data_IF_237758181676
#
_entry.id   IF_237758181676
#
_cell.length_a   1.000
_cell.length_b   1.000
_cell.length_c   1.000
_cell.angle_alpha   90.00
_cell.angle_beta   90.00
_cell.angle_gamma   90.00
#
_symmetry.space_group_name_H-M   'P 1'
#
loop_
_entity.id
_entity.type
_entity.pdbx_description
1 polymer ?
#
# COMPACT_ATOMS: atom_id res chain seq x y z
N UNK A 1 -40.85 26.11 -23.58
CA UNK A 1 -41.09 24.51 -24.22
C UNK A 1 -39.10 24.31 -24.08
N UNK A 2 -38.74 23.33 -23.56
CA UNK A 2 -37.62 22.74 -23.54
C UNK A 2 -37.33 21.65 -24.10
N UNK A 3 -36.22 22.12 -25.33
CA UNK A 3 -35.99 21.77 -26.19
C UNK A 3 -34.98 20.28 -26.30
N UNK A 4 -34.39 19.93 -25.25
CA UNK A 4 -34.57 18.30 -24.32
C UNK A 4 -34.19 18.01 -23.50
N UNK A 5 -35.03 16.67 -22.87
CA UNK A 5 -35.07 16.29 -21.52
C UNK A 5 -34.39 15.51 -21.02
N UNK A 6 -33.18 15.24 -21.64
CA UNK A 6 -32.46 14.07 -21.20
C UNK A 6 -31.67 14.38 -19.77
N UNK A 7 -31.07 15.46 -19.39
CA UNK A 7 -30.51 15.65 -18.03
C UNK A 7 -31.68 16.00 -16.97
N UNK A 8 -32.89 15.71 -17.27
CA UNK A 8 -33.85 16.06 -16.34
C UNK A 8 -34.09 14.74 -16.04
N UNK A 9 -34.45 13.91 -16.99
CA UNK A 9 -34.27 12.56 -17.07
C UNK A 9 -33.16 11.48 -16.21
N UNK A 10 -32.19 12.26 -16.24
CA UNK A 10 -31.32 11.69 -15.72
C UNK A 10 -30.99 11.58 -14.48
N UNK A 11 -31.27 13.26 -13.55
CA UNK A 11 -31.45 13.39 -12.60
C UNK A 11 -32.67 13.09 -11.99
N UNK A 12 -33.95 12.43 -12.60
CA UNK A 12 -35.51 11.70 -12.52
C UNK A 12 -35.68 12.69 -11.75
N UNK A 13 -36.24 14.55 -12.28
CA UNK A 13 -36.66 15.52 -11.64
C UNK A 13 -37.48 16.13 -12.81
N UNK A 14 -38.40 16.68 -12.84
CA UNK A 14 -39.36 17.44 -13.25
C UNK A 14 -38.62 18.26 -14.33
N UNK A 15 -39.38 18.60 -15.66
CA UNK A 15 -38.54 19.85 -16.53
C UNK A 15 -39.01 21.31 -15.70
N UNK A 16 -39.60 21.27 -14.34
CA UNK A 16 -40.26 22.63 -13.91
C UNK A 16 -39.54 22.23 -12.63
N UNK A 17 -38.89 21.46 -12.15
CA UNK A 17 -38.04 21.28 -10.59
C UNK A 17 -37.24 22.84 -10.54
N UNK A 18 -37.49 23.00 -9.01
CA UNK A 18 -36.80 23.96 -8.47
C UNK A 18 -35.38 23.59 -8.13
N UNK A 19 -34.36 24.56 -7.82
CA UNK A 19 -33.15 24.45 -7.71
C UNK A 19 -32.78 23.62 -6.28
N UNK A 20 -33.43 23.16 -5.47
CA UNK A 20 -33.70 22.88 -4.32
C UNK A 20 -34.18 21.22 -4.57
N UNK A 21 -35.35 20.35 -5.23
CA UNK A 21 -35.45 19.60 -5.96
C UNK A 21 -34.22 18.78 -6.85
N UNK A 22 -33.49 19.71 -7.67
CA UNK A 22 -32.65 19.39 -8.30
C UNK A 22 -31.59 18.55 -7.39
N UNK A 23 -30.94 19.82 -6.30
CA UNK A 23 -30.06 19.21 -5.19
C UNK A 23 -30.37 18.22 -4.71
N UNK A 24 -31.79 17.82 -3.79
CA UNK A 24 -32.23 16.82 -3.61
C UNK A 24 -31.85 15.39 -3.77
N UNK A 25 -32.22 15.51 -5.40
CA UNK A 25 -32.13 14.32 -5.78
C UNK A 25 -30.79 13.70 -6.44
N UNK A 26 -30.02 15.00 -6.87
CA UNK A 26 -28.42 15.10 -6.89
C UNK A 26 -27.95 14.09 -5.91
N UNK A 27 -28.13 14.73 -4.77
CA UNK A 27 -27.35 14.00 -3.31
C UNK A 27 -27.91 12.40 -3.15
N UNK A 28 -29.19 11.92 -3.29
CA UNK A 28 -29.55 10.67 -3.31
C UNK A 28 -29.26 10.29 -4.68
N UNK A 29 -29.14 10.39 -5.61
CA UNK A 29 -28.67 9.53 -7.01
C UNK A 29 -27.07 9.74 -6.07
N UNK A 30 -26.20 10.64 -6.05
CA UNK A 30 -24.73 10.76 -6.14
C UNK A 30 -24.01 9.56 -5.01
N UNK A 31 -25.18 9.38 -3.70
CA UNK A 31 -24.71 8.52 -2.72
C UNK A 31 -24.98 7.16 -3.12
N UNK A 32 -25.97 6.92 -4.09
CA UNK A 32 -26.54 5.69 -4.49
C UNK A 32 -25.66 5.02 -5.28
N UNK A 33 -24.81 5.94 -6.57
CA UNK A 33 -23.83 5.53 -7.39
C UNK A 33 -22.62 5.83 -6.75
N UNK A 34 -22.52 6.12 -5.81
CA UNK A 34 -20.92 6.69 -5.15
C UNK A 34 -20.20 5.48 -5.42
N UNK A 35 -19.01 5.80 -6.20
CA UNK A 35 -17.77 4.61 -6.22
C UNK A 35 -16.86 3.49 -4.86
N UNK A 36 -17.06 4.25 -3.85
CA UNK A 36 -16.76 4.03 -2.58
C UNK A 36 -17.58 2.85 -2.14
N UNK A 37 -18.83 2.89 -2.58
CA UNK A 37 -20.31 1.77 -2.39
C UNK A 37 -20.39 0.70 -3.61
N UNK A 38 -19.97 0.99 -4.80
CA UNK A 38 -20.30 0.27 -5.30
C UNK A 38 -18.84 -0.07 -6.13
N UNK A 39 -17.94 -0.67 -5.50
CA UNK A 39 -16.74 -1.05 -5.81
C UNK A 39 -15.90 -2.11 -7.06
N UNK A 40 -16.31 -1.58 -8.13
CA UNK A 40 -15.75 -3.02 -9.14
C UNK A 40 -17.14 -3.08 -10.43
N UNK A 41 -17.91 -1.69 -9.97
CA UNK A 41 -19.05 -1.77 -10.98
C UNK A 41 -19.20 -0.54 -11.98
N UNK A 42 -18.69 -0.92 -13.35
CA UNK A 42 -18.16 0.09 -14.34
C UNK A 42 -20.19 0.57 -14.89
N UNK A 43 -21.10 0.01 -14.43
CA UNK A 43 -22.47 1.10 -14.56
C UNK A 43 -22.79 1.89 -13.83
N UNK A 44 -22.47 1.54 -12.64
CA UNK A 44 -22.51 2.35 -11.24
C UNK A 44 -22.13 3.40 -11.83
N UNK A 45 -20.18 3.81 -11.78
CA UNK A 45 -19.32 4.59 -12.26
C UNK A 45 -19.71 5.35 -13.73
N UNK A 46 -20.10 5.10 -14.39
CA UNK A 46 -21.05 5.77 -15.61
C UNK A 46 -22.38 6.53 -15.79
N UNK A 47 -22.92 6.00 -14.49
CA UNK A 47 -24.26 6.75 -13.89
C UNK A 47 -23.94 7.62 -13.19
N UNK A 48 -23.13 7.69 -12.09
CA UNK A 48 -22.26 8.83 -11.26
C UNK A 48 -21.84 10.18 -12.09
N UNK A 49 -20.96 9.79 -13.47
CA UNK A 49 -20.53 10.24 -14.26
C UNK A 49 -21.74 11.06 -15.10
N UNK A 50 -22.91 10.60 -15.19
CA UNK A 50 -24.36 11.32 -16.01
C UNK A 50 -24.92 12.16 -15.12
N UNK A 51 -24.71 11.85 -13.49
CA UNK A 51 -25.57 12.18 -12.65
C UNK A 51 -24.97 13.92 -12.43
N UNK A 52 -23.52 13.34 -12.03
CA UNK A 52 -22.53 14.45 -11.79
C UNK A 52 -22.81 16.09 -13.30
N UNK A 53 -22.85 15.39 -14.47
CA UNK A 53 -22.82 16.33 -15.66
C UNK A 53 -24.36 16.94 -15.59
N UNK A 54 -25.46 16.15 -15.77
CA UNK A 54 -26.67 16.88 -15.35
C UNK A 54 -26.38 17.50 -13.90
N UNK A 55 -26.32 17.54 -13.29
CA UNK A 55 -26.75 18.31 -12.20
C UNK A 55 -25.43 19.98 -12.35
N UNK A 56 -24.57 19.76 -13.13
CA UNK A 56 -23.09 20.94 -13.42
C UNK A 56 -24.26 21.96 -13.88
N UNK A 57 -24.69 21.56 -14.99
CA UNK A 57 -25.96 22.12 -16.11
C UNK A 57 -26.95 22.42 -15.89
N UNK A 58 -28.09 21.60 -14.56
CA UNK A 58 -28.90 21.91 -14.25
C UNK A 58 -29.09 23.18 -13.14
N UNK A 59 -27.94 22.99 -12.13
CA UNK A 59 -27.81 23.58 -10.82
C UNK A 59 -27.47 24.80 -10.92
N UNK A 60 -27.00 25.54 -12.23
CA UNK A 60 -26.32 26.82 -12.87
C UNK A 60 -27.47 27.74 -13.36
N UNK A 61 -28.10 28.61 -13.10
CA UNK A 61 -29.13 29.24 -13.43
C UNK A 61 -29.38 29.72 -15.07
N UNK A 62 -27.93 30.26 -15.43
CA UNK A 62 -27.27 30.66 -16.90
C UNK A 62 -27.50 29.21 -17.62
N UNK A 63 -26.41 28.17 -17.25
CA UNK A 63 -26.64 27.22 -17.99
C UNK A 63 -27.58 26.48 -18.35
N UNK A 64 -28.58 26.85 -17.01
CA UNK A 64 -29.99 25.72 -17.19
C UNK A 64 -30.78 26.63 -18.51
N UNK A 65 -30.77 28.14 -18.42
CA UNK A 65 -31.42 28.43 -19.46
C UNK A 65 -30.66 28.32 -20.74
N UNK A 66 -29.29 28.36 -21.12
CA UNK A 66 -28.78 27.67 -22.44
C UNK A 66 -29.49 26.84 -22.61
N UNK A 67 -28.82 25.89 -22.25
CA UNK A 67 -30.05 24.57 -22.27
C UNK A 67 -31.17 24.12 -22.27
N UNK A 68 -32.08 24.80 -21.72
CA UNK A 68 -33.30 25.07 -22.02
C UNK A 68 -34.10 25.34 -23.16
N UNK A 69 -32.91 26.11 -23.61
CA UNK A 69 -33.63 27.35 -25.29
C UNK A 69 -32.87 26.11 -26.27
N UNK A 70 -31.54 25.82 -26.16
CA UNK A 70 -30.37 25.24 -27.47
C UNK A 70 -30.43 23.86 -26.98
N UNK A 71 -30.77 23.05 -26.16
CA UNK A 71 -30.05 21.68 -26.26
C UNK A 71 -28.75 21.59 -25.99
N UNK A 72 -28.10 20.68 -25.76
CA UNK A 72 -26.56 20.01 -25.51
C UNK A 72 -25.60 20.65 -26.15
N UNK A 73 -26.56 20.99 -28.00
CA UNK A 73 -25.30 21.76 -28.98
C UNK A 73 -25.00 23.06 -28.50
N UNK A 74 -26.35 23.92 -27.33
CA UNK A 74 -26.02 25.29 -27.00
C UNK A 74 -24.64 25.64 -25.86
N UNK A 75 -24.47 24.52 -25.37
CA UNK A 75 -23.35 24.40 -24.39
C UNK A 75 -21.81 24.20 -24.89
N UNK A 76 -21.59 23.94 -25.79
CA UNK A 76 -20.86 23.24 -27.03
C UNK A 76 -20.36 24.66 -27.87
N UNK A 77 -20.90 25.73 -27.70
CA UNK A 77 -20.88 26.42 -28.56
C UNK A 77 -19.93 28.04 -27.79
N UNK A 78 -20.45 27.84 -26.75
CA UNK A 78 -19.63 28.83 -25.87
C UNK A 78 -17.54 28.46 -25.57
N UNK A 79 -17.39 27.36 -26.08
CA UNK A 79 -15.97 26.68 -26.18
C UNK A 79 -15.31 27.25 -27.56
N UNK A 80 -15.38 28.09 -27.96
CA UNK A 80 -14.44 28.68 -29.14
C UNK A 80 -13.81 29.66 -29.75
N UNK A 81 -12.44 29.70 -29.28
CA UNK A 81 -11.58 29.59 -30.28
C UNK A 81 -10.21 30.10 -30.08
N UNK A 82 -8.77 28.92 -29.60
CA UNK A 82 -7.92 28.87 -29.25
C UNK A 82 -7.23 27.67 -28.45
N UNK A 83 -6.82 26.90 -28.62
CA UNK A 83 -5.83 26.00 -27.89
C UNK A 83 -6.32 24.20 -27.60
N UNK A 84 -5.50 23.48 -28.85
CA UNK A 84 -6.09 21.79 -28.45
C UNK A 84 -5.31 21.63 -27.40
N UNK A 85 -6.73 20.98 -26.82
CA UNK A 85 -7.22 20.23 -25.66
C UNK A 85 -7.34 18.46 -26.12
N UNK A 86 -6.07 17.70 -26.04
CA UNK A 86 -6.31 16.32 -25.94
C UNK A 86 -6.47 16.18 -24.44
N UNK A 87 -7.74 16.13 -23.56
CA UNK A 87 -8.03 15.27 -22.91
C UNK A 87 -9.58 15.52 -22.01
N UNK A 88 -10.51 15.17 -22.06
CA UNK A 88 -11.57 15.73 -21.81
C UNK A 88 -11.45 15.52 -20.22
N UNK A 89 -10.61 14.93 -19.37
CA UNK A 89 -10.49 14.75 -17.81
C UNK A 89 -9.75 16.41 -17.51
N UNK A 90 -9.12 17.09 -18.27
CA UNK A 90 -8.46 18.37 -18.02
C UNK A 90 -9.85 19.82 -17.96
N UNK A 91 -10.67 19.02 -18.43
CA UNK A 91 -11.76 20.06 -18.74
C UNK A 91 -12.81 20.06 -17.21
N UNK A 92 -12.95 18.59 -16.95
CA UNK A 92 -13.60 18.56 -15.69
C UNK A 92 -12.55 19.16 -14.18
N UNK A 93 -11.42 18.95 -14.28
CA UNK A 93 -11.13 19.31 -13.18
C UNK A 93 -10.65 21.06 -13.35
N UNK A 94 -10.95 21.90 -14.61
CA UNK A 94 -11.04 23.25 -14.42
C UNK A 94 -12.47 24.13 -13.75
N UNK A 95 -13.40 22.99 -13.95
CA UNK A 95 -14.82 23.16 -13.50
C UNK A 95 -15.54 22.76 -12.16
N UNK A 96 -14.54 21.54 -12.03
CA UNK A 96 -15.30 20.96 -10.42
C UNK A 96 -14.49 21.34 -9.05
N UNK A 97 -13.68 22.09 -9.52
CA UNK A 97 -12.03 22.31 -9.27
C UNK A 97 -11.51 23.36 -8.20
N UNK A 98 -12.39 24.50 -8.15
CA UNK A 98 -12.07 25.80 -7.11
C UNK A 98 -11.19 26.51 -8.09
N UNK A 99 -11.52 27.86 -7.95
CA UNK A 99 -10.70 28.89 -8.84
C UNK A 99 -9.12 28.75 -8.55
N UNK A 100 -8.30 29.54 -9.66
CA UNK A 100 -7.14 29.34 -10.00
C UNK A 100 -6.15 29.69 -8.42
N UNK A 101 -6.01 28.27 -8.31
CA UNK A 101 -5.23 28.24 -7.03
C UNK A 101 -3.58 28.53 -7.93
N UNK A 102 -2.94 29.47 -7.31
CA UNK A 102 -2.03 29.43 -7.95
C UNK A 102 -1.10 28.73 -7.48
N UNK A 103 -0.92 27.67 -8.69
CA UNK A 103 -0.06 27.10 -8.65
C UNK A 103 1.29 27.14 -7.94
N UNK A 104 1.50 26.53 -7.07
CA UNK A 104 2.97 26.88 -6.43
C UNK A 104 4.32 26.62 -6.92
N UNK A 105 5.05 27.58 -6.72
CA UNK A 105 6.60 26.92 -7.61
C UNK A 105 6.59 25.90 -7.77
N UNK A 106 7.32 25.42 -8.93
CA UNK A 106 7.19 23.95 -9.12
C UNK A 106 8.71 23.27 -7.89
N UNK A 107 7.93 22.51 -6.91
CA UNK A 107 9.28 21.60 -6.51
C UNK A 107 9.47 20.41 -6.73
N UNK A 108 10.81 20.22 -6.65
CA UNK A 108 11.64 18.93 -6.70
C UNK A 108 10.56 17.80 -6.50
N UNK A 109 11.00 16.81 -6.83
CA UNK A 109 10.05 15.54 -6.36
C UNK A 109 11.06 15.09 -4.49
N UNK A 110 10.03 14.77 -4.03
CA UNK A 110 10.50 14.64 -2.67
C UNK A 110 10.73 13.11 -2.35
N UNK A 111 11.86 12.65 -1.46
CA UNK A 111 12.32 11.81 -1.23
C UNK A 111 11.84 11.25 0.10
N UNK A 112 11.34 9.99 -0.45
CA UNK A 112 10.66 8.34 0.54
C UNK A 112 11.94 7.74 1.15
N UNK A 113 11.69 7.62 2.42
CA UNK A 113 12.54 6.96 3.18
C UNK A 113 11.58 6.63 4.73
N UNK A 114 11.96 4.72 3.75
CA UNK A 114 11.28 4.08 5.29
C UNK A 114 12.45 3.51 6.30
N UNK A 115 11.91 4.21 8.11
CA UNK A 115 12.71 3.89 8.98
C UNK A 115 12.03 2.55 9.37
N UNK A 116 12.77 1.44 10.06
CA UNK A 116 12.76 0.43 10.41
C UNK A 116 12.34 1.11 12.33
N UNK A 117 11.43 0.27 12.65
CA UNK A 117 10.91 0.70 14.02
C UNK A 117 10.75 -0.58 14.85
N UNK A 118 11.13 -0.86 16.33
CA UNK A 118 10.46 -2.32 16.67
C UNK A 118 9.11 -1.73 17.30
N UNK A 119 8.86 -2.78 17.74
CA UNK A 119 7.24 -2.53 18.64
C UNK A 119 8.00 -1.89 20.36
N UNK A 120 8.87 -2.20 21.02
CA UNK A 120 9.30 -1.47 22.06
C UNK A 120 10.01 -0.04 21.74
N UNK A 121 10.28 0.29 20.77
CA UNK A 121 10.41 1.96 20.32
C UNK A 121 9.37 2.69 20.33
N UNK A 122 8.02 2.09 19.83
CA UNK A 122 7.05 2.95 19.92
C UNK A 122 6.49 2.70 20.94
N UNK A 123 6.49 1.58 22.19
CA UNK A 123 6.18 1.70 23.28
C UNK A 123 6.48 2.69 24.55
N UNK A 124 8.35 2.77 24.58
CA UNK A 124 9.04 3.87 25.19
C UNK A 124 9.09 5.04 24.57
N UNK A 125 9.02 5.04 23.44
CA UNK A 125 9.54 6.28 22.72
C UNK A 125 11.14 6.32 22.40
N UNK A 126 11.13 6.69 21.13
CA UNK A 126 12.43 6.80 20.89
C UNK A 126 13.33 7.99 19.63
N UNK A 127 14.28 8.31 19.89
CA UNK A 127 15.58 9.29 19.09
C UNK A 127 16.05 8.70 18.24
N UNK A 128 15.81 8.54 17.02
CA UNK A 128 16.38 7.27 15.49
C UNK A 128 16.51 8.41 14.50
N UNK A 129 18.38 8.66 14.72
CA UNK A 129 19.06 9.30 13.58
C UNK A 129 18.81 8.17 11.87
N UNK A 130 18.66 9.20 11.06
CA UNK A 130 18.51 8.78 9.73
C UNK A 130 19.58 9.23 8.83
N UNK A 131 20.01 8.54 7.90
CA UNK A 131 21.13 8.70 6.99
C UNK A 131 20.68 9.32 5.96
N UNK A 132 20.23 10.32 5.50
CA UNK A 132 19.83 10.54 3.73
C UNK A 132 20.72 11.38 2.59
N UNK A 133 21.07 10.62 1.84
CA UNK A 133 21.30 11.12 1.01
C UNK A 133 20.65 12.20 -0.60
N UNK A 134 20.82 13.12 -0.37
CA UNK A 134 20.24 14.05 -1.46
C UNK A 134 20.92 15.02 -2.43
N UNK A 135 20.74 15.44 -3.28
CA UNK A 135 21.25 16.41 -4.04
C UNK A 135 21.17 18.05 -3.43
N UNK A 136 22.17 18.13 -3.56
CA UNK A 136 22.12 19.85 -3.14
C UNK A 136 23.07 20.22 -4.09
N UNK A 137 22.92 21.76 -4.32
CA UNK A 137 23.79 22.83 -5.49
C UNK A 137 25.56 22.83 -4.57
N UNK A 138 26.13 22.64 -5.98
CA UNK A 138 27.46 22.71 -5.73
C UNK A 138 27.72 23.85 -4.93
N UNK A 139 28.42 23.49 -3.83
CA UNK A 139 29.27 24.50 -3.47
C UNK A 139 30.08 25.32 -4.29
N UNK A 140 31.21 24.93 -4.66
CA UNK A 140 31.94 25.33 -5.71
C UNK A 140 31.68 26.25 -6.48
N UNK A 141 30.11 25.78 -6.83
CA UNK A 141 29.90 26.71 -8.68
C UNK A 141 28.16 27.31 -8.53
N UNK A 142 27.35 27.19 -7.55
CA UNK A 142 26.64 27.13 -6.82
C UNK A 142 25.19 27.02 -7.36
N UNK A 143 25.35 25.74 -8.26
CA UNK A 143 24.10 25.65 -9.64
C UNK A 143 24.66 25.85 -10.95
N UNK A 144 25.68 26.78 -10.89
CA UNK A 144 25.82 27.69 -12.40
C UNK A 144 26.67 26.17 -13.41
N UNK A 145 27.45 25.44 -12.82
CA UNK A 145 27.96 24.00 -13.43
C UNK A 145 29.54 24.61 -13.76
N UNK A 146 29.63 25.61 -13.78
CA UNK A 146 30.80 26.76 -14.35
C UNK A 146 31.81 26.93 -13.58
N UNK A 147 32.78 27.21 -13.85
CA UNK A 147 34.11 27.96 -12.64
C UNK A 147 33.27 29.15 -12.35
N UNK A 148 33.74 30.16 -11.09
CA UNK A 148 33.16 31.71 -10.85
C UNK A 148 33.68 32.53 -12.02
N UNK A 149 32.49 33.34 -12.28
CA UNK A 149 33.14 34.16 -13.59
C UNK A 149 33.17 33.37 -15.17
N UNK A 150 33.03 32.25 -15.50
CA UNK A 150 32.89 31.98 -16.65
C UNK A 150 31.55 31.85 -17.11
N UNK A 151 31.27 32.34 -18.32
CA UNK A 151 29.74 32.22 -18.58
C UNK A 151 29.09 31.11 -19.50
N UNK A 152 28.34 30.33 -19.91
CA UNK A 152 27.41 29.64 -20.79
C UNK A 152 27.34 30.23 -21.96
N UNK A 153 27.49 29.30 -23.22
CA UNK A 153 27.71 30.00 -24.74
C UNK A 153 25.79 29.53 -25.14
N UNK A 154 25.58 30.18 -25.69
CA UNK A 154 24.52 29.41 -26.42
C UNK A 154 25.03 28.23 -27.52
N UNK A 155 24.39 27.05 -27.63
CA UNK A 155 24.96 26.08 -28.40
C UNK A 155 23.97 26.40 -30.07
N UNK A 156 25.46 26.36 -30.43
CA UNK A 156 25.38 26.91 -32.30
C UNK A 156 24.28 26.03 -33.24
N UNK A 157 24.15 24.54 -32.79
CA UNK A 157 23.35 23.61 -33.38
C UNK A 157 22.09 23.86 -33.25
N UNK A 158 21.47 23.90 -32.05
CA UNK A 158 20.32 24.37 -31.84
C UNK A 158 19.97 25.97 -31.29
N UNK A 159 20.53 26.62 -31.55
CA UNK A 159 20.54 27.97 -31.09
C UNK A 159 20.25 28.33 -29.87
N UNK A 160 20.24 27.33 -28.56
CA UNK A 160 19.45 28.06 -27.38
C UNK A 160 18.44 27.35 -27.14
N UNK A 161 17.72 26.09 -28.30
CA UNK A 161 16.56 25.56 -28.16
C UNK A 161 16.53 24.46 -27.40
N UNK A 162 17.84 23.72 -27.22
CA UNK A 162 18.61 22.27 -26.76
C UNK A 162 17.77 21.13 -27.49
N UNK A 163 16.42 21.46 -28.68
CA UNK A 163 16.21 20.21 -29.33
C UNK A 163 16.64 20.71 -30.68
N UNK A 164 16.34 19.58 -31.83
CA UNK A 164 16.71 19.44 -33.07
C UNK A 164 15.13 19.07 -33.90
N UNK A 165 14.88 19.32 -34.54
CA UNK A 165 14.02 18.54 -35.52
C UNK A 165 14.89 17.92 -36.36
N UNK A 166 14.56 16.23 -36.43
CA UNK A 166 14.78 15.11 -37.31
C UNK A 166 13.86 14.43 -37.90
N UNK A 167 13.62 14.65 -39.24
CA UNK A 167 12.62 13.61 -39.92
C UNK A 167 13.18 12.41 -40.44
N UNK A 168 12.22 11.92 -39.83
CA UNK A 168 11.96 10.71 -39.47
C UNK A 168 11.12 9.90 -40.56
N UNK A 169 11.58 8.66 -41.20
CA UNK A 169 10.75 8.03 -42.61
C UNK A 169 9.93 7.13 -41.70
N UNK A 170 9.23 7.11 -41.48
CA UNK A 170 8.28 5.85 -40.72
C UNK A 170 7.80 4.73 -41.42
N UNK A 171 7.17 4.95 -42.80
CA UNK A 171 6.86 4.62 -43.87
C UNK A 171 6.73 4.68 -45.13
N UNK A 172 7.44 4.11 -46.07
CA UNK A 172 7.19 4.67 -47.55
C UNK A 172 6.31 5.62 -47.78
N UNK A 173 6.50 7.12 -48.01
CA UNK A 173 5.48 8.25 -48.73
C UNK A 173 5.41 8.41 -47.48
N UNK A 174 5.61 8.32 -45.93
CA UNK A 174 5.20 9.59 -44.85
C UNK A 174 6.60 9.88 -43.82
N UNK A 175 6.78 10.62 -44.03
CA UNK A 175 7.59 11.62 -43.56
C UNK A 175 7.03 12.26 -42.08
N UNK A 176 7.90 11.64 -40.71
CA UNK A 176 7.66 12.45 -39.74
C UNK A 176 8.99 13.43 -38.65
N UNK A 177 8.25 14.71 -38.54
CA UNK A 177 9.12 15.41 -38.55
C UNK A 177 9.49 15.10 -36.27
N UNK A 178 10.22 14.49 -35.97
CA UNK A 178 10.46 14.44 -34.18
C UNK A 178 11.52 15.22 -34.00
N UNK A 179 11.05 15.70 -32.45
CA UNK A 179 11.69 16.38 -31.61
C UNK A 179 13.19 15.67 -31.76
N UNK A 180 14.20 15.83 -31.67
CA UNK A 180 15.33 14.84 -30.57
C UNK A 180 16.19 15.98 -29.95
N UNK A 181 16.69 15.49 -28.48
CA UNK A 181 17.40 16.33 -28.09
C UNK A 181 18.58 16.37 -28.88
N UNK A 182 19.30 17.90 -28.78
CA UNK A 182 20.15 18.22 -29.69
C UNK A 182 21.50 17.35 -28.98
N UNK A 183 22.25 16.64 -29.59
CA UNK A 183 23.45 15.84 -29.53
C UNK A 183 24.81 16.62 -29.08
N UNK A 184 24.61 17.90 -29.25
CA UNK A 184 25.66 18.72 -29.06
C UNK A 184 25.52 19.32 -27.79
N UNK A 185 24.41 20.06 -26.81
CA UNK A 185 24.41 20.15 -25.72
C UNK A 185 23.10 18.76 -24.82
N UNK A 186 23.10 17.95 -25.12
CA UNK A 186 21.77 17.12 -24.33
C UNK A 186 20.95 18.23 -24.48
N UNK A 187 20.25 18.67 -24.95
CA UNK A 187 19.20 18.87 -24.19
C UNK A 187 19.19 21.03 -23.61
N UNK A 188 20.54 21.18 -22.91
CA UNK A 188 20.68 22.29 -22.36
C UNK A 188 20.45 23.70 -23.32
N UNK A 189 20.61 23.46 -23.84
CA UNK A 189 20.78 24.78 -25.15
C UNK A 189 21.73 24.95 -25.08
N UNK A 190 22.80 25.51 -24.00
CA UNK A 190 23.87 25.75 -24.35
C UNK A 190 25.18 25.00 -23.55
N UNK A 191 26.28 25.72 -24.34
CA UNK A 191 27.35 25.12 -23.92
C UNK A 191 28.83 25.80 -23.69
N UNK A 192 29.75 24.94 -22.73
CA UNK A 192 30.54 25.31 -21.97
C UNK A 192 32.10 24.94 -22.19
N UNK A 193 32.61 25.37 -22.40
CA UNK A 193 34.01 25.30 -22.68
C UNK A 193 34.91 23.75 -21.85
N UNK A 194 35.56 23.28 -22.09
CA UNK A 194 36.18 22.40 -21.38
C UNK A 194 36.60 22.32 -19.99
N UNK A 195 37.16 23.28 -20.60
CA UNK A 195 38.62 24.39 -19.58
C UNK A 195 37.41 25.07 -18.29
N UNK A 196 36.43 25.53 -18.64
CA UNK A 196 35.72 26.34 -17.35
C UNK A 196 34.53 25.22 -16.76
N UNK A 197 34.34 24.26 -17.45
CA UNK A 197 33.10 22.97 -16.39
C UNK A 197 33.99 23.20 -14.83
N UNK A 198 32.89 23.64 -14.25
CA UNK A 198 32.88 23.50 -12.81
C UNK A 198 34.33 22.15 -12.10
N UNK A 199 34.55 21.41 -11.40
CA UNK A 199 35.78 20.56 -11.40
C UNK A 199 34.58 19.59 -10.37
N UNK A 200 34.30 20.02 -9.09
CA UNK A 200 33.35 19.65 -8.09
C UNK A 200 32.16 18.82 -8.62
N UNK A 201 31.45 19.55 -9.44
CA UNK A 201 30.31 18.82 -9.70
C UNK A 201 29.97 18.19 -10.63
N UNK A 202 31.56 18.77 -11.87
CA UNK A 202 32.04 18.12 -13.24
C UNK A 202 30.89 18.08 -14.04
N UNK A 203 30.22 19.83 -13.74
CA UNK A 203 29.22 20.44 -14.82
C UNK A 203 28.02 20.18 -14.62
N UNK A 204 27.60 19.04 -13.24
CA UNK A 204 26.53 18.64 -13.34
C UNK A 204 25.83 19.48 -12.48
N UNK A 205 25.89 20.46 -11.91
CA UNK A 205 25.13 21.49 -11.00
C UNK A 205 25.03 21.10 -9.48
N UNK A 206 24.78 20.02 -9.09
CA UNK A 206 24.62 19.70 -8.28
C UNK A 206 25.77 18.62 -7.29
N UNK A 207 25.80 18.13 -5.90
CA UNK A 207 26.39 17.33 -5.88
C UNK A 207 25.55 16.72 -4.28
N UNK A 208 25.92 14.92 -4.67
CA UNK A 208 25.62 14.11 -3.55
C UNK A 208 26.18 14.53 -2.03
N UNK A 209 24.90 15.06 -1.22
CA UNK A 209 25.57 15.18 0.18
C UNK A 209 24.86 14.26 1.15
N UNK A 210 24.95 13.57 2.14
CA UNK A 210 24.78 13.33 2.91
C UNK A 210 24.66 13.46 4.17
N UNK A 211 23.41 13.73 4.81
CA UNK A 211 23.29 14.52 6.04
C UNK A 211 22.09 13.66 7.29
N UNK A 212 22.38 13.65 8.30
CA UNK A 212 21.89 13.35 9.18
C UNK A 212 20.69 13.77 9.75
N UNK A 213 19.29 13.45 9.51
CA UNK A 213 17.96 13.74 10.63
C UNK A 213 17.81 13.15 11.38
N UNK A 214 17.54 13.45 12.56
CA UNK A 214 17.23 13.22 14.03
C UNK A 214 14.84 13.00 13.82
N UNK A 215 14.79 12.07 13.73
CA UNK A 215 13.29 12.00 13.62
C UNK A 215 13.02 11.16 15.22
N UNK A 216 11.73 12.20 15.93
CA UNK A 216 11.58 11.74 17.31
C UNK A 216 10.50 10.79 16.99
N UNK A 217 10.21 9.63 17.47
CA UNK A 217 9.40 8.62 17.48
C UNK A 217 8.46 9.10 19.00
N UNK A 218 7.12 9.63 19.40
CA UNK A 218 6.40 9.67 20.35
C UNK A 218 6.09 8.23 20.83
N UNK A 219 5.93 8.27 22.09
CA UNK A 219 5.25 7.30 22.94
C UNK A 219 3.66 7.30 22.27
N UNK A 220 3.69 5.63 21.64
CA UNK A 220 1.86 5.25 21.56
C UNK A 220 2.08 5.70 19.72
N UNK A 221 2.86 6.28 19.24
CA UNK A 221 3.16 6.49 17.50
C UNK A 221 2.40 5.73 16.40
N UNK A 222 1.56 6.18 15.47
CA UNK A 222 1.53 5.27 15.00
C UNK A 222 1.93 4.45 13.54
N UNK A 223 1.81 3.36 12.94
CA UNK A 223 2.75 3.00 11.46
C UNK A 223 2.12 4.19 10.59
N UNK A 224 0.56 4.50 10.50
CA UNK A 224 0.74 5.39 9.67
C UNK A 224 1.28 6.91 9.60
N UNK A 225 2.11 7.24 10.69
CA UNK A 225 2.35 8.35 10.97
C UNK A 225 3.68 8.51 9.82
N UNK A 226 3.84 9.88 9.65
CA UNK A 226 4.96 10.15 8.60
C UNK A 226 5.75 11.38 9.40
N UNK A 227 6.88 11.26 9.23
CA UNK A 227 7.63 12.60 9.66
C UNK A 227 8.26 13.47 8.18
N UNK A 228 7.93 14.88 8.29
CA UNK A 228 8.07 15.53 6.78
C UNK A 228 9.70 16.32 7.04
N UNK A 229 10.33 16.46 6.57
CA UNK A 229 10.98 17.46 6.98
C UNK A 229 11.34 18.53 6.03
N UNK A 230 10.79 19.72 5.57
CA UNK A 230 10.57 20.17 4.75
C UNK A 230 11.85 21.52 4.11
N UNK A 231 11.96 21.22 2.90
CA UNK A 231 13.22 21.59 2.30
C UNK A 231 14.28 20.71 2.34
N UNK A 232 14.40 19.60 3.22
CA UNK A 232 15.72 18.98 3.20
C UNK A 232 15.70 18.03 1.93
N UNK A 233 14.89 17.72 1.29
CA UNK A 233 15.26 16.78 0.21
C UNK A 233 16.02 17.41 -0.97
N UNK A 234 15.78 16.73 -2.14
CA UNK A 234 16.55 17.06 -3.54
C UNK A 234 16.53 18.78 -3.85
N UNK A 235 17.46 19.05 -4.30
CA UNK A 235 17.55 20.22 -5.30
C UNK A 235 17.82 20.20 -6.39
N UNK A 236 17.35 20.89 -7.75
CA UNK A 236 17.01 20.78 -8.95
C UNK A 236 17.49 21.69 -9.60
N UNK A 237 18.32 21.98 -10.48
CA UNK A 237 18.53 23.46 -11.16
C UNK A 237 17.57 23.58 -12.54
N UNK A 238 17.02 25.03 -12.34
CA UNK A 238 15.62 25.50 -12.70
C UNK A 238 14.57 25.10 -11.23
N UNK A 239 14.57 25.16 -10.83
CA UNK A 239 13.70 25.07 -9.60
C UNK A 239 14.21 25.69 -8.08
N UNK A 240 13.38 26.53 -7.53
CA UNK A 240 13.93 27.84 -6.50
C UNK A 240 13.63 27.29 -5.58
N UNK A 241 12.87 26.10 -5.28
CA UNK A 241 12.54 25.25 -4.34
C UNK A 241 13.24 23.82 -3.40
N UNK A 242 13.70 23.75 -2.58
CA UNK A 242 13.73 21.96 -2.50
C UNK A 242 12.50 21.02 -2.13
N UNK A 243 13.13 19.60 -2.83
CA UNK A 243 11.74 18.63 -2.28
C UNK A 243 11.77 18.59 -0.74
N UNK A 244 11.34 18.00 -0.62
CA UNK A 244 10.53 17.49 1.04
C UNK A 244 11.30 16.62 1.37
N UNK A 245 11.79 15.85 2.56
CA UNK A 245 11.96 14.41 3.22
C UNK A 245 10.67 13.83 3.77
N UNK A 246 10.12 12.50 3.14
CA UNK A 246 9.07 12.03 3.92
C UNK A 246 9.28 11.17 4.05
N UNK A 247 9.46 10.67 5.68
CA UNK A 247 10.16 9.67 6.30
C UNK A 247 8.86 8.87 6.78
N UNK A 248 8.56 7.43 6.46
CA UNK A 248 7.56 6.73 7.32
C UNK A 248 8.01 5.81 8.06
N UNK A 249 7.52 5.40 9.03
CA UNK A 249 7.62 4.41 10.03
C UNK A 249 7.29 3.14 9.76
N UNK A 250 8.11 1.85 9.39
CA UNK A 250 8.01 0.22 9.16
C UNK A 250 8.07 -0.27 10.04
N UNK A 251 7.14 -0.67 11.16
CA UNK A 251 7.16 -1.29 12.33
C UNK A 251 7.94 -2.65 12.39
N UNK A 252 8.70 -3.52 12.99
CA UNK A 252 9.07 -5.13 12.95
C UNK A 252 7.87 -5.35 13.39
N UNK A 253 7.94 -6.80 13.59
CA UNK A 253 6.81 -7.56 13.72
C UNK A 253 7.57 -8.22 15.81
N UNK A 254 7.12 -8.03 16.80
CA UNK A 254 7.56 -8.60 17.77
C UNK A 254 7.29 -9.59 17.98
N UNK A 255 8.52 -10.58 18.98
CA UNK A 255 7.82 -12.14 18.59
C UNK A 255 6.61 -12.69 19.70
N UNK A 256 6.00 -11.78 20.30
CA UNK A 256 5.60 -12.35 21.59
C UNK A 256 4.07 -11.20 21.71
N UNK A 257 4.47 -10.14 21.80
CA UNK A 257 3.35 -9.08 21.34
C UNK A 257 3.10 -8.60 20.30
N UNK A 258 1.85 -8.36 19.29
CA UNK A 258 1.10 -7.85 18.51
C UNK A 258 0.58 -6.46 19.17
N UNK A 259 0.66 -5.33 18.29
CA UNK A 259 -0.16 -4.31 18.40
C UNK A 259 -1.19 -4.37 17.57
N UNK A 260 -2.16 -4.05 18.13
CA UNK A 260 -3.91 -3.77 17.49
C UNK A 260 -4.26 -2.41 17.80
N UNK A 261 -4.33 -1.39 17.18
CA UNK A 261 -4.81 0.05 17.62
C UNK A 261 -3.58 0.28 19.08
N UNK A 262 -4.33 0.77 19.62
CA UNK A 262 -3.97 1.39 20.81
C UNK A 262 -4.26 -0.06 22.05
N UNK A 263 -4.11 -1.30 21.87
CA UNK A 263 -4.05 -2.68 22.45
C UNK A 263 -2.78 -3.65 21.87
N UNK A 264 -2.58 -4.36 23.10
CA UNK A 264 -1.52 -5.33 22.48
C UNK A 264 -2.13 -6.58 22.85
N UNK A 265 -1.81 -7.77 21.93
CA UNK A 265 -2.02 -9.18 22.41
C UNK A 265 -0.65 -10.53 21.73
N UNK A 266 -0.78 -10.97 22.94
CA UNK A 266 -0.04 -12.36 22.83
C UNK A 266 -0.49 -13.16 22.80
N UNK A 267 0.05 -14.36 22.68
CA UNK A 267 -0.88 -15.70 22.68
C UNK A 267 0.45 -16.27 23.82
N UNK A 268 -0.13 -16.86 24.64
CA UNK A 268 0.46 -17.93 25.80
C UNK A 268 0.04 -19.17 25.55
N UNK A 269 0.42 -20.14 25.43
CA UNK A 269 0.29 -21.59 25.68
C UNK A 269 0.36 -22.39 27.46
N UNK A 270 -0.84 -22.33 27.54
CA UNK A 270 -0.88 -23.09 28.72
C UNK A 270 -1.14 -24.70 28.96
N UNK A 271 -0.84 -25.36 29.75
CA UNK A 271 -1.02 -27.24 29.63
C UNK A 271 -2.58 -27.08 30.20
N UNK A 272 -3.25 -28.05 29.63
CA UNK A 272 -4.54 -28.81 30.24
C UNK A 272 -4.62 -28.45 31.38
N UNK A 273 -3.22 -29.05 32.03
CA UNK A 273 -3.34 -28.43 33.97
C UNK A 273 -3.51 -27.31 34.54
N UNK A 274 -2.83 -26.26 33.90
CA UNK A 274 -2.76 -25.11 34.41
C UNK A 274 -3.90 -24.54 34.06
N UNK A 275 -4.80 -24.60 32.64
CA UNK A 275 -5.96 -24.37 32.18
C UNK A 275 -6.79 -24.70 32.84
N UNK A 276 -6.95 -25.96 33.91
CA UNK A 276 -8.19 -27.07 34.48
C UNK A 276 -7.49 -25.72 36.37
N UNK A 277 -6.85 -26.51 36.76
CA UNK A 277 -6.32 -26.76 38.24
C UNK A 277 -5.93 -24.29 38.72
N UNK A 278 -5.91 -23.83 36.97
CA UNK A 278 -5.51 -22.47 37.60
C UNK A 278 -3.82 -22.33 37.53
N UNK A 279 -3.14 -20.85 37.44
CA UNK A 279 -1.87 -20.77 36.94
C UNK A 279 -2.03 -19.53 37.34
N UNK A 280 0.09 -19.17 38.13
CA UNK A 280 0.34 -18.03 38.18
C UNK A 280 1.66 -17.88 36.97
N UNK A 281 1.19 -16.96 35.91
CA UNK A 281 2.21 -16.21 34.52
C UNK A 281 2.53 -15.43 34.68
N UNK A 282 4.07 -15.31 35.26
CA UNK A 282 5.26 -14.16 35.11
C UNK A 282 4.75 -13.81 33.30
N UNK A 283 4.74 -12.29 33.09
CA UNK A 283 5.16 -11.66 31.83
C UNK A 283 5.78 -11.09 32.25
N UNK A 284 7.46 -10.81 31.58
CA UNK A 284 8.04 -9.69 31.27
C UNK A 284 7.26 -8.67 29.97
N UNK A 285 6.88 -7.12 30.42
CA UNK A 285 6.57 -6.26 29.51
C UNK A 285 7.17 -5.00 28.98
N UNK A 286 7.15 -5.08 28.07
CA UNK A 286 7.31 -3.86 26.79
C UNK A 286 8.78 -2.54 27.27
N UNK A 287 7.89 -2.46 28.87
CA UNK A 287 8.79 -1.60 29.97
C UNK A 287 10.19 -2.44 30.59
N UNK A 288 9.98 -3.55 30.80
CA UNK A 288 10.80 -4.57 31.10
C UNK A 288 9.93 -4.89 33.26
N UNK A 289 9.14 -4.28 33.38
CA UNK A 289 8.02 -4.52 34.39
C UNK A 289 7.85 -6.38 33.99
N UNK A 290 7.65 -7.20 35.46
CA UNK A 290 7.30 -8.23 35.92
C UNK A 290 5.65 -8.44 35.79
N UNK A 291 4.87 -8.57 35.22
CA UNK A 291 3.20 -8.57 35.52
C UNK A 291 2.81 -9.73 35.59
N UNK A 292 1.98 -10.13 37.10
CA UNK A 292 1.73 -11.48 37.34
C UNK A 292 0.31 -11.92 37.18
N UNK A 293 -0.31 -12.46 35.97
CA UNK A 293 -1.40 -13.00 35.53
C UNK A 293 -1.75 -14.23 36.50
N UNK A 294 -3.27 -14.40 37.61
CA UNK A 294 -3.12 -15.42 38.11
C UNK A 294 -4.28 -15.76 37.73
N UNK A 295 -4.82 -17.21 37.35
CA UNK A 295 -6.34 -17.22 37.33
C UNK A 295 -6.17 -18.57 38.67
N UNK A 296 -7.52 -18.15 39.46
CA UNK A 296 -7.71 -19.09 41.07
C UNK A 296 -7.79 -20.34 40.63
N UNK A 297 -7.97 -21.24 41.75
CA UNK A 297 -8.15 -22.57 41.42
C UNK A 297 -9.57 -22.60 41.48
N UNK A 298 -9.69 -23.30 40.38
CA UNK A 298 -11.25 -23.34 39.90
C UNK A 298 -11.93 -22.63 39.17
N UNK A 299 -11.12 -21.53 38.24
CA UNK A 299 -11.43 -20.72 37.31
C UNK A 299 -10.73 -21.37 36.25
N UNK A 300 -11.60 -22.16 35.40
CA UNK A 300 -10.92 -22.82 34.19
C UNK A 300 -10.28 -21.86 32.73
N UNK A 301 -9.82 -21.92 32.01
CA UNK A 301 -9.48 -21.01 31.02
C UNK A 301 -9.91 -22.36 29.76
N UNK A 302 -10.25 -21.55 28.44
CA UNK A 302 -10.92 -22.36 27.60
C UNK A 302 -9.64 -21.92 26.33
N UNK A 303 -9.16 -22.55 25.62
CA UNK A 303 -8.11 -22.78 24.45
C UNK A 303 -8.21 -21.56 23.94
N UNK A 304 -9.61 -21.00 23.61
CA UNK A 304 -9.72 -20.05 22.44
C UNK A 304 -10.29 -18.48 23.65
N UNK A 305 -10.24 -18.50 24.68
CA UNK A 305 -10.55 -17.37 25.43
C UNK A 305 -9.28 -16.28 25.18
N UNK A 306 -9.61 -15.29 25.37
CA UNK A 306 -9.02 -13.85 25.53
C UNK A 306 -9.07 -13.35 27.20
N UNK A 307 -8.17 -13.19 27.94
CA UNK A 307 -8.45 -12.07 29.02
C UNK A 307 -7.64 -10.77 28.58
N UNK A 308 -8.25 -9.80 29.58
CA UNK A 308 -7.89 -8.62 29.18
C UNK A 308 -7.66 -7.78 30.32
N UNK A 309 -6.07 -7.32 30.60
CA UNK A 309 -5.29 -6.44 31.55
C UNK A 309 -5.09 -4.90 31.04
N UNK A 310 -5.94 -4.41 32.08
CA UNK A 310 -6.60 -3.04 32.01
C UNK A 310 -5.06 -2.03 32.08
N UNK A 311 -5.03 -1.18 31.07
CA UNK A 311 -3.95 -0.25 31.27
C UNK A 311 -2.65 -0.90 30.62
N UNK A 312 -2.59 -2.20 30.23
CA UNK A 312 -1.31 -2.21 30.24
C UNK A 312 -1.02 -2.82 28.15
N UNK A 313 -1.26 -1.71 28.04
CA UNK A 313 -1.46 -2.08 26.11
C UNK A 313 -0.42 -0.79 25.91
N UNK A 314 -0.83 -0.49 24.44
CA UNK A 314 -0.08 0.36 24.13
C UNK A 314 -0.51 1.94 24.76
N UNK A 315 0.87 2.54 24.87
CA UNK A 315 -0.03 4.07 25.15
C UNK A 315 -0.33 4.73 24.02
N UNK A 316 -1.46 5.78 24.90
CA UNK A 316 -2.42 6.37 24.07
C UNK A 316 -1.64 7.94 23.48
N UNK A 317 -1.49 7.79 22.44
CA UNK A 317 -0.90 9.55 21.96
C UNK A 317 -1.42 10.31 22.55
N UNK A 318 -0.56 11.65 22.42
CA UNK A 318 -0.83 12.75 23.26
C UNK A 318 -1.70 12.69 25.34
N UNK A 319 -1.23 11.65 25.95
CA UNK A 319 -1.44 11.48 26.97
C UNK A 319 0.20 11.40 27.70
N UNK A 320 1.25 11.57 27.01
CA UNK A 320 2.47 11.36 27.55
C UNK A 320 2.86 10.13 28.03
N UNK A 321 1.68 9.23 27.70
CA UNK A 321 2.29 7.70 28.18
C UNK A 321 1.32 7.34 29.52
N UNK A 322 0.66 8.43 30.13
CA UNK A 322 -0.06 7.88 31.04
C UNK A 322 -1.43 7.00 31.10
N UNK A 323 -2.07 7.20 30.27
CA UNK A 323 -2.87 5.98 29.28
C UNK A 323 -2.46 5.40 28.46
N UNK A 324 -2.99 3.97 29.11
CA UNK A 324 -2.31 3.07 27.99
C UNK A 324 -4.01 2.01 27.63
N UNK A 325 -4.22 1.44 26.72
CA UNK A 325 -4.93 0.58 25.90
C UNK A 325 -5.07 -0.84 27.10
N UNK A 326 -5.60 -1.73 26.75
CA UNK A 326 -5.40 -3.21 27.48
C UNK A 326 -4.65 -4.27 26.85
N UNK A 327 -3.95 -5.12 27.59
CA UNK A 327 -3.34 -6.27 27.16
C UNK A 327 -3.93 -7.37 26.98
N UNK A 328 -4.62 -7.93 25.39
CA UNK A 328 -4.78 -9.29 25.55
C UNK A 328 -4.27 -10.21 25.83
N UNK A 329 -4.49 -11.31 26.78
CA UNK A 329 -3.35 -12.70 26.61
C UNK A 329 -4.62 -13.78 26.10
N UNK A 330 -4.75 -14.27 24.82
CA UNK A 330 -5.00 -15.19 24.34
C UNK A 330 -4.60 -16.83 24.65
N UNK A 331 -5.12 -17.35 25.24
CA UNK A 331 -4.64 -18.70 25.65
C UNK A 331 -4.64 -19.91 24.51
N UNK A 332 -3.89 -20.29 24.38
CA UNK A 332 -3.51 -21.94 23.30
C UNK A 332 -3.50 -22.81 24.34
N UNK A 333 -4.39 -24.28 24.87
CA UNK A 333 -4.41 -24.79 25.55
C UNK A 333 -3.43 -26.24 24.68
N UNK A 334 -2.55 -26.58 25.18
CA UNK A 334 -1.43 -27.68 25.04
C UNK A 334 -2.17 -28.86 25.37
N UNK A 335 -2.56 -29.52 24.61
CA UNK A 335 -3.32 -31.14 24.81
C UNK A 335 -2.02 -32.29 25.15
N UNK A 336 -2.05 -33.13 26.06
CA UNK A 336 -1.28 -34.34 26.10
C UNK A 336 -1.37 -35.09 25.08
N UNK A 337 -0.44 -35.99 24.60
CA UNK A 337 -0.80 -36.50 23.41
C UNK A 337 -1.67 -38.06 23.80
N UNK A 338 -0.39 -38.26 24.99
CA UNK A 338 -1.40 -39.67 25.34
C UNK A 338 -1.10 -39.52 27.33
N UNK A 339 -2.62 -40.15 27.28
CA UNK A 339 -2.25 -39.91 28.93
C UNK A 339 -2.37 -41.59 29.75
N UNK A 340 -1.49 -41.84 30.44
CA UNK A 340 -1.47 -43.10 31.33
C UNK A 340 -2.78 -43.52 32.06
N UNK A 341 -3.40 -44.54 31.70
CA UNK A 341 -4.71 -45.53 32.64
C UNK A 341 -5.05 -44.86 34.19
N UNK A 342 -4.22 -44.72 34.93
CA UNK A 342 -4.11 -44.49 36.52
C UNK A 342 -4.70 -43.07 36.42
N UNK A 343 -3.97 -42.10 35.45
CA UNK A 343 -4.93 -40.62 35.68
C UNK A 343 -5.98 -40.33 34.99
N UNK A 344 -6.36 -41.32 33.85
CA UNK A 344 -7.75 -41.83 33.22
C UNK A 344 -8.67 -41.87 34.01
N UNK A 345 -8.71 -42.90 34.73
CA UNK A 345 -9.46 -43.44 36.22
C UNK A 345 -9.73 -42.25 37.03
N UNK A 346 -8.86 -40.87 37.47
CA UNK A 346 -8.98 -40.23 38.30
C UNK A 346 -9.85 -38.69 37.75
N UNK A 347 -9.35 -38.99 36.68
CA UNK A 347 -10.10 -37.81 36.01
C UNK A 347 -11.74 -38.39 35.33
N UNK A 348 -11.83 -39.58 34.85
CA UNK A 348 -12.97 -39.83 34.99
C UNK A 348 -14.14 -40.09 36.67
N UNK A 349 -13.73 -40.36 37.61
CA UNK A 349 -13.77 -40.05 38.60
C UNK A 349 -14.54 -38.34 39.20
N UNK A 350 -13.27 -37.71 38.58
CA UNK A 350 -13.29 -36.27 38.90
C UNK A 350 -14.60 -35.50 37.59
N UNK A 351 -14.74 -35.97 36.37
CA UNK A 351 -15.61 -35.68 35.92
C UNK A 351 -16.78 -36.03 35.89
N UNK A 352 -17.32 -37.08 36.99
CA UNK A 352 -18.30 -38.12 36.83
C UNK A 352 -19.03 -38.67 35.67
N UNK A 353 -17.90 -39.50 34.89
CA UNK A 353 -17.79 -39.98 33.84
C UNK A 353 -18.56 -41.53 33.96
N UNK A 354 -20.22 -41.88 33.21
CA UNK A 354 -20.47 -42.62 33.78
C UNK A 354 -19.81 -43.94 33.54
N UNK A 355 -20.02 -44.84 34.41
CA UNK A 355 -19.06 -46.15 34.06
C UNK A 355 -19.00 -47.04 32.79
N UNK A 356 -20.63 -46.76 32.46
CA UNK A 356 -21.20 -47.46 31.66
C UNK A 356 -21.94 -46.19 30.67
N UNK A 357 -21.18 -45.78 29.18
CA UNK A 357 -22.14 -45.89 28.09
C UNK A 357 -23.19 -46.87 28.30
N UNK A 358 -24.27 -46.18 28.06
CA UNK A 358 -25.44 -46.64 27.64
C UNK A 358 -24.81 -47.54 26.53
N UNK A 359 -25.90 -49.00 25.98
CA UNK A 359 -25.51 -49.42 24.63
C UNK A 359 -26.31 -48.81 23.31
N UNK A 360 -24.88 -47.71 22.50
CA UNK A 360 -25.19 -47.19 21.72
C UNK A 360 -25.60 -48.36 20.01
N UNK A 361 -26.42 -47.93 20.13
CA UNK A 361 -26.65 -48.80 18.61
C UNK A 361 -26.12 -48.30 17.41
N UNK A 362 -25.15 -49.00 16.54
CA UNK A 362 -25.17 -48.58 15.53
C UNK A 362 -23.37 -49.23 15.33
N UNK A 363 -23.18 -49.15 13.79
CA UNK A 363 -21.67 -49.46 13.32
C UNK A 363 -20.55 -48.33 14.21
N UNK A 364 -19.30 -49.02 14.44
CA UNK A 364 -18.44 -48.46 15.10
C UNK A 364 -17.53 -48.25 13.79
N UNK A 365 -17.58 -46.90 13.56
CA UNK A 365 -16.12 -46.53 12.91
C UNK A 365 -15.35 -45.53 13.47
N UNK A 366 -14.16 -46.34 12.90
CA UNK A 366 -12.61 -45.35 13.40
C UNK A 366 -12.33 -44.30 12.71
N UNK A 367 -12.39 -43.21 13.44
CA UNK A 367 -11.84 -42.06 12.60
C UNK A 367 -10.05 -42.30 12.53
N UNK A 368 -10.39 -41.92 10.94
CA UNK A 368 -8.35 -41.75 10.71
C UNK A 368 -7.73 -40.50 10.31
N UNK A 369 -6.73 -39.75 11.14
CA UNK A 369 -6.32 -38.44 11.12
C UNK A 369 -6.83 -38.35 9.49
N UNK A 370 -7.05 -36.99 8.99
CA UNK A 370 -7.12 -36.15 8.12
C UNK A 370 -5.72 -36.09 7.66
N UNK A 371 -4.62 -36.55 6.94
CA UNK A 371 -3.58 -36.12 6.32
C UNK A 371 -3.57 -35.23 5.17
N UNK A 372 -3.45 -33.78 5.07
CA UNK A 372 -3.88 -33.25 3.78
C UNK A 372 -2.53 -33.67 2.84
N UNK A 373 -3.09 -34.28 1.50
CA UNK A 373 -1.98 -34.21 0.39
C UNK A 373 -1.15 -33.29 0.15
N UNK A 374 0.17 -33.14 0.64
CA UNK A 374 0.92 -32.09 0.34
C UNK A 374 1.44 -32.81 -0.98
N UNK A 375 0.79 -31.88 -2.21
CA UNK A 375 1.67 -32.34 -3.41
C UNK A 375 2.92 -31.76 -3.62
N UNK A 376 3.65 -32.36 -2.92
CA UNK A 376 5.23 -33.04 -3.58
C UNK A 376 5.70 -33.02 -4.50
N UNK A 377 5.92 -31.83 -4.97
CA UNK A 377 6.65 -32.32 -6.57
C UNK A 377 7.30 -33.64 -6.78
N UNK A 378 7.33 -34.17 -7.22
CA UNK A 378 8.12 -35.54 -7.49
C UNK A 378 9.17 -35.60 -8.35
N UNK A 379 10.83 -35.57 -7.19
CA UNK A 379 11.52 -35.58 -7.63
C UNK A 379 11.96 -37.17 -8.47
N UNK A 380 11.66 -37.03 -9.98
CA UNK A 380 12.00 -38.85 -10.37
C UNK A 380 13.39 -38.84 -9.46
N UNK A 381 13.78 -39.95 -9.12
CA UNK A 381 14.77 -40.82 -8.87
C UNK A 381 15.18 -41.78 -9.64
N UNK A 382 15.61 -42.36 -11.20
CA UNK A 382 15.20 -43.61 -11.85
C UNK A 382 17.05 -44.05 -12.50
N UNK A 383 17.41 -45.36 -12.28
CA UNK A 383 18.59 -46.09 -11.89
C UNK A 383 19.10 -46.09 -13.21
N UNK A 384 20.23 -46.04 -13.30
CA UNK A 384 21.28 -47.25 -13.93
C UNK A 384 20.84 -47.62 -15.34
N UNK A 385 22.48 -47.77 -16.13
CA UNK A 385 22.91 -49.23 -17.03
C UNK A 385 24.03 -48.47 -17.98
N UNK A 386 25.27 -48.69 -17.92
CA UNK A 386 25.95 -50.02 -18.03
C UNK A 386 26.99 -50.36 -18.74
N UNK A 387 28.44 -50.01 -18.26
CA UNK A 387 29.66 -50.71 -19.47
C UNK A 387 30.48 -49.58 -20.19
N UNK A 388 31.54 -49.55 -19.66
CA UNK A 388 32.87 -49.46 -20.35
C UNK A 388 33.28 -48.48 -21.78
N UNK A 389 34.90 -47.98 -21.44
CA UNK A 389 36.35 -48.15 -21.52
C UNK A 389 36.51 -46.82 -22.73
N UNK A 390 37.53 -46.43 -22.74
CA UNK A 390 38.59 -46.07 -23.48
C UNK A 390 39.16 -44.73 -23.04
N UNK A 391 40.31 -44.39 -22.75
CA UNK A 391 41.62 -43.78 -22.79
C UNK A 391 41.39 -42.97 -23.71
N UNK A 392 41.92 -41.67 -23.37
CA UNK A 392 42.75 -40.52 -24.28
C UNK A 392 42.28 -39.22 -24.75
N UNK A 393 43.20 -38.28 -24.12
CA UNK A 393 44.13 -37.38 -24.75
C UNK A 393 43.34 -36.24 -25.49
N UNK A 394 43.40 -34.86 -24.63
CA UNK A 394 43.66 -33.36 -24.76
C UNK A 394 43.34 -33.03 -26.20
N UNK A 395 42.61 -31.96 -26.66
CA UNK A 395 43.13 -30.85 -27.42
C UNK A 395 41.62 -29.52 -27.41
N UNK A 396 41.52 -28.28 -27.37
CA UNK A 396 40.76 -27.48 -27.82
C UNK A 396 41.54 -27.03 -29.01
N UNK A 397 40.96 -25.90 -29.93
CA UNK A 397 39.54 -25.64 -30.32
C UNK A 397 38.91 -25.19 -31.85
N UNK A 398 38.07 -25.18 -32.66
CA UNK A 398 37.79 -24.47 -33.53
C UNK A 398 36.19 -24.13 -33.54
N UNK A 399 36.04 -23.39 -34.10
CA UNK A 399 34.52 -22.64 -34.82
C UNK A 399 33.91 -23.09 -35.56
N UNK A 400 32.49 -22.86 -35.41
CA UNK A 400 31.26 -22.44 -36.39
C UNK A 400 29.45 -22.10 -35.50
N UNK A 401 29.04 -20.83 -35.11
CA UNK A 401 28.38 -20.09 -36.20
C UNK A 401 27.62 -20.98 -36.63
N UNK A 402 25.84 -21.18 -36.24
CA UNK A 402 24.97 -20.63 -36.62
C UNK A 402 23.63 -20.21 -35.97
N UNK A 403 23.14 -18.88 -35.83
CA UNK A 403 21.85 -18.45 -35.55
C UNK A 403 21.11 -19.50 -36.08
N UNK A 404 20.04 -19.80 -35.41
CA UNK A 404 18.27 -19.59 -36.02
C UNK A 404 17.54 -19.30 -35.00
N UNK A 405 16.15 -18.24 -35.44
CA UNK A 405 15.49 -17.63 -34.98
C UNK A 405 14.31 -18.48 -33.94
N UNK A 406 14.04 -18.22 -32.37
CA UNK A 406 12.97 -18.57 -31.57
C UNK A 406 11.68 -17.32 -31.64
N UNK A 407 11.03 -17.44 -32.63
CA UNK A 407 9.73 -16.29 -32.49
C UNK A 407 8.90 -16.60 -30.65
N UNK A 408 9.30 -15.73 -29.79
CA UNK A 408 8.05 -15.06 -28.31
C UNK A 408 7.06 -14.82 -28.81
N UNK A 409 6.65 -15.77 -29.18
CA UNK A 409 5.05 -15.43 -28.70
C UNK A 409 4.17 -14.87 -27.39
N UNK A 410 3.92 -14.07 -27.24
CA UNK A 410 3.10 -13.06 -25.62
C UNK A 410 2.60 -13.67 -25.02
N UNK A 411 2.29 -14.61 -23.92
CA UNK A 411 1.65 -14.68 -23.23
C UNK A 411 1.28 -13.90 -21.84
N UNK A 412 -0.15 -13.61 -22.24
CA UNK A 412 -0.85 -12.62 -21.25
C UNK A 412 -0.68 -13.37 -19.85
N UNK A 413 -1.11 -12.71 -18.75
CA UNK A 413 -1.36 -12.57 -17.59
C UNK A 413 -1.02 -13.22 -16.30
N UNK A 414 -0.78 -12.63 -15.44
CA UNK A 414 -1.41 -13.23 -13.87
C UNK A 414 -0.58 -11.71 -12.86
N UNK A 415 -1.65 -11.40 -12.25
CA UNK A 415 -1.64 -10.46 -11.32
C UNK A 415 -0.65 -10.96 -10.25
N UNK A 416 0.02 -9.84 -9.47
CA UNK A 416 0.53 -9.60 -8.56
C UNK A 416 -0.83 -8.95 -7.65
N UNK A 417 -0.45 -10.27 -6.22
CA UNK A 417 -1.71 -10.40 -5.14
C UNK A 417 -0.97 -9.73 -3.94
N UNK A 418 -1.03 -8.59 -3.16
CA UNK A 418 -0.40 -7.87 -1.91
C UNK A 418 -0.25 -9.12 -0.86
N UNK A 419 1.62 -9.43 -0.65
CA UNK A 419 1.85 -10.20 0.21
C UNK A 419 1.29 -10.06 1.50
N UNK A 420 0.89 -8.81 1.77
CA UNK A 420 0.75 -8.30 3.37
C UNK A 420 -0.48 -8.56 4.12
N UNK A 421 -1.69 -9.47 3.47
CA UNK A 421 -2.54 -9.57 4.49
C UNK A 421 -2.95 -10.87 5.21
N UNK A 422 -2.01 -11.68 4.91
CA UNK A 422 -1.61 -13.07 5.31
C UNK A 422 -0.86 -13.60 6.87
N UNK A 423 -0.24 -11.93 7.38
CA UNK A 423 -0.14 -11.90 8.73
C UNK A 423 -1.14 -11.65 9.43
N UNK A 424 -2.38 -11.25 9.23
CA UNK A 424 -3.17 -10.66 10.31
C UNK A 424 -3.96 -12.03 10.55
N UNK A 425 -4.36 -12.51 9.12
CA UNK A 425 -5.06 -13.55 9.54
C UNK A 425 -4.78 -15.00 9.67
N UNK A 426 -3.26 -14.96 9.88
CA UNK A 426 -2.74 -15.92 10.78
C UNK A 426 -2.95 -16.12 12.45
N UNK A 427 -3.06 -14.80 13.14
CA UNK A 427 -3.75 -14.88 14.11
C UNK A 427 -4.96 -14.74 14.72
N UNK A 428 -5.93 -14.91 13.28
CA UNK A 428 -7.29 -15.51 13.78
C UNK A 428 -7.76 -16.79 13.41
N UNK A 429 -6.98 -17.53 12.61
CA UNK A 429 -6.63 -18.81 12.07
C UNK A 429 -6.05 -19.94 13.22
N UNK A 430 -6.71 -19.51 14.67
CA UNK A 430 -6.86 -20.46 15.44
C UNK A 430 -7.70 -21.58 15.08
N UNK A 431 -7.98 -22.19 14.23
CA UNK A 431 -8.59 -24.06 14.45
C UNK A 431 -10.03 -23.21 13.48
N UNK A 432 -9.81 -23.72 12.28
CA UNK A 432 -11.15 -24.23 11.29
C UNK A 432 -10.56 -25.16 10.40
N UNK A 433 -10.93 -26.21 10.67
CA UNK A 433 -11.61 -27.44 9.40
C UNK A 433 -13.11 -27.47 10.15
N UNK A 434 -13.71 -26.65 9.12
CA UNK A 434 -15.40 -26.93 9.64
C UNK A 434 -15.87 -28.19 9.24
N UNK A 435 -17.20 -28.95 10.10
CA UNK A 435 -18.28 -28.51 10.45
C UNK A 435 -19.65 -29.07 11.31
N UNK A 436 -20.46 -28.20 11.83
CA UNK A 436 -21.20 -29.37 12.50
C UNK A 436 -21.94 -28.40 13.57
N UNK A 437 -22.79 -27.48 13.29
CA UNK A 437 -23.76 -27.23 14.82
C UNK A 437 -24.14 -25.83 15.31
N UNK A 438 -24.68 -25.21 14.86
CA UNK A 438 -25.73 -23.81 15.65
C UNK A 438 -24.61 -22.60 16.23
N UNK A 439 -24.37 -21.98 15.92
CA UNK A 439 -24.25 -20.33 16.52
C UNK A 439 -24.76 -19.47 16.09
N UNK A 440 -25.61 -18.75 16.65
CA UNK A 440 -26.10 -17.60 16.54
C UNK A 440 -25.28 -16.69 16.53
N UNK A 441 -24.67 -16.03 15.08
CA UNK A 441 -24.61 -14.75 15.20
C UNK A 441 -24.70 -13.84 15.93
N UNK A 442 -24.14 -13.37 17.10
CA UNK A 442 -24.01 -11.71 17.90
C UNK A 442 -23.66 -10.18 16.67
N UNK A 443 -24.01 -9.91 15.89
CA UNK A 443 -23.43 -8.58 15.38
C UNK A 443 -23.39 -7.51 16.76
N UNK A 444 -22.04 -7.79 16.41
CA UNK A 444 -21.83 -6.07 17.24
C UNK A 444 -21.89 -4.52 16.56
N UNK A 445 -22.43 -4.05 16.90
CA UNK A 445 -22.81 -2.53 15.73
C UNK A 445 -21.85 -1.42 16.91
N UNK A 446 -21.21 -1.08 15.94
CA UNK A 446 -20.53 0.52 16.20
C UNK A 446 -21.50 1.74 16.96
N UNK A 447 -20.62 1.84 18.09
CA UNK A 447 -20.83 2.99 18.52
C UNK A 447 -19.98 3.77 19.05
#
# INVERSE_FOLDING_TARGET
MVRETELYEVLQVSVEADENEIKRSYRKLALKYHPDKNTGDEAAADMFKKVSNAYEVLSDPEKRQVYDKYGKQGLEGDMGEGGGFHDASDIFSMFFGGGTRERGEPKPKDIVHELEVKLDDLYNGASKKVMISRDRFCSSCTGTGVKAGATRSACMQCRGRGVQLRTQQIFPGFLQQVQVQCPSCNGEGEKVNAADVCKGCRGKRTVREKTVLEVHVERGAHKTEHFTFTGEGNQEPGMRLAGDVLIFLNVKSHPVFHRVNDHLMMRYPLTLQEALCGFELPIEHMDGRKLIIKASPGQVVNGDSAWSVYNEGMPIKGTGGLQRGKLFVCFAVEWPETLPKGQIDVIAKAFHVPEKLGKLGGQVVELSEYKPKTKGGGKRGGNTRGAAGGRGRRRQPVHAEEDDDGEFEDVTDEEFEDDNNNQQRQYYRGGANHFGGNAQTVECTQQ
#
